data_IF_251495748270
#
_entry.id   IF_251495748270
#
_cell.length_a   1.000
_cell.length_b   1.000
_cell.length_c   1.000
_cell.angle_alpha   90.00
_cell.angle_beta   90.00
_cell.angle_gamma   90.00
#
_symmetry.space_group_name_H-M   'P 1'
#
loop_
_entity.id
_entity.type
_entity.pdbx_description
1 polymer ?
#
# COMPACT_ATOMS: atom_id res chain seq x y z
N UNK A 1 2.01 -21.30 2.54
CA UNK A 1 2.36 -20.98 3.47
C UNK A 1 1.96 -22.61 4.10
N UNK A 2 2.91 -23.04 5.25
CA UNK A 2 3.22 -24.27 5.89
C UNK A 2 2.09 -24.91 6.60
N UNK A 3 1.38 -24.00 7.30
CA UNK A 3 0.36 -24.52 7.72
C UNK A 3 0.29 -24.64 8.98
N UNK A 4 2.05 -25.01 9.63
CA UNK A 4 2.15 -25.07 10.88
C UNK A 4 2.21 -24.23 11.89
N UNK A 5 1.67 -24.59 13.26
CA UNK A 5 1.93 -24.17 14.78
C UNK A 5 2.89 -23.09 14.68
N UNK A 6 2.37 -21.67 14.93
CA UNK A 6 3.32 -20.84 15.14
C UNK A 6 3.72 -21.37 16.81
N UNK A 7 4.72 -21.95 16.86
CA UNK A 7 5.63 -21.97 18.30
C UNK A 7 5.61 -20.72 18.99
N UNK A 8 4.64 -20.72 20.31
CA UNK A 8 5.01 -19.34 21.00
C UNK A 8 6.19 -19.20 22.16
N UNK A 9 7.24 -20.19 21.48
CA UNK A 9 8.20 -20.09 22.74
C UNK A 9 9.17 -19.02 22.45
N UNK A 10 9.70 -18.43 21.55
CA UNK A 10 10.35 -17.44 21.25
C UNK A 10 10.49 -16.36 21.43
N UNK A 11 11.51 -15.45 21.82
CA UNK A 11 11.57 -14.27 22.23
C UNK A 11 10.90 -13.23 21.23
N UNK A 12 10.50 -13.96 19.70
CA UNK A 12 10.19 -13.19 18.74
C UNK A 12 8.58 -13.32 18.82
N UNK A 13 7.97 -14.16 19.20
CA UNK A 13 6.61 -14.87 19.48
C UNK A 13 6.18 -13.78 20.69
N UNK A 14 6.59 -13.51 21.60
CA UNK A 14 6.46 -12.38 22.47
C UNK A 14 6.21 -11.17 22.26
N UNK A 15 6.79 -10.01 21.22
CA UNK A 15 6.88 -9.30 20.31
C UNK A 15 5.57 -9.24 19.18
N UNK A 16 5.39 -10.54 18.99
CA UNK A 16 4.44 -10.32 17.62
C UNK A 16 3.48 -11.74 17.74
N UNK A 17 3.13 -11.54 18.89
CA UNK A 17 1.47 -12.14 19.43
C UNK A 17 0.49 -13.06 18.18
N UNK A 18 0.29 -11.53 17.79
CA UNK A 18 -0.91 -11.74 16.34
C UNK A 18 -0.54 -12.39 15.16
N UNK A 19 1.19 -12.12 14.85
CA UNK A 19 1.67 -12.79 13.49
C UNK A 19 0.44 -13.97 13.38
N UNK A 20 0.18 -14.02 11.68
CA UNK A 20 -0.59 -14.69 10.91
C UNK A 20 0.55 -15.74 10.03
N UNK A 21 1.59 -15.55 10.02
CA UNK A 21 2.83 -16.58 9.13
C UNK A 21 3.65 -16.57 10.32
N UNK A 22 4.53 -17.66 10.20
CA UNK A 22 5.20 -18.63 10.96
C UNK A 22 6.96 -17.52 10.53
N UNK A 23 7.90 -17.52 10.76
CA UNK A 23 8.90 -17.08 10.88
C UNK A 23 9.74 -17.46 9.52
N UNK A 24 9.81 -18.85 9.04
CA UNK A 24 10.48 -19.72 8.00
C UNK A 24 9.17 -19.04 6.56
N UNK A 25 7.99 -19.02 6.99
CA UNK A 25 7.27 -18.64 5.44
C UNK A 25 7.54 -17.28 5.18
N UNK A 26 7.56 -16.25 6.41
CA UNK A 26 8.24 -14.59 6.19
C UNK A 26 9.11 -14.69 5.69
N UNK A 27 10.12 -15.08 5.88
CA UNK A 27 11.52 -14.98 5.13
C UNK A 27 11.09 -15.77 3.73
N UNK A 28 10.24 -16.34 3.16
CA UNK A 28 10.22 -17.11 1.56
C UNK A 28 9.96 -15.41 0.87
N UNK A 29 9.46 -14.16 1.32
CA UNK A 29 9.21 -12.88 1.01
C UNK A 29 10.64 -12.56 1.06
N UNK A 30 11.45 -12.72 1.38
CA UNK A 30 12.37 -12.22 0.99
C UNK A 30 12.62 -10.61 1.75
N UNK A 31 12.14 -10.54 2.78
CA UNK A 31 12.05 -9.13 3.39
C UNK A 31 13.28 -8.03 3.63
N UNK A 32 13.00 -6.69 2.36
CA UNK A 32 14.40 -5.68 2.67
C UNK A 32 13.64 -4.55 2.66
N UNK A 33 13.87 -3.82 3.82
CA UNK A 33 13.60 -2.40 3.67
C UNK A 33 14.28 -1.51 2.95
N UNK A 34 13.79 -1.14 1.77
CA UNK A 34 14.06 -0.33 0.53
C UNK A 34 13.73 0.84 0.27
N UNK A 35 14.44 2.04 -0.02
CA UNK A 35 14.02 3.44 -0.18
C UNK A 35 14.19 3.98 -1.51
N UNK A 36 13.28 4.41 -1.84
CA UNK A 36 13.16 5.30 -3.09
C UNK A 36 12.47 6.52 -3.49
N UNK A 37 12.70 7.40 -4.48
CA UNK A 37 12.08 9.23 -4.95
C UNK A 37 11.23 8.80 -5.76
N UNK A 38 10.09 9.64 -5.46
CA UNK A 38 9.22 10.03 -6.35
C UNK A 38 9.54 11.27 -6.53
N UNK A 39 10.24 12.18 -7.50
CA UNK A 39 10.60 13.51 -7.61
C UNK A 39 11.22 13.70 -6.13
N UNK A 40 10.58 15.17 -5.14
CA UNK A 40 10.95 14.87 -3.98
C UNK A 40 10.52 14.36 -2.86
N UNK A 41 9.50 13.32 -2.82
CA UNK A 41 8.78 12.82 -2.17
C UNK A 41 9.53 11.43 -2.17
N UNK A 42 10.08 10.90 -0.42
CA UNK A 42 10.66 9.77 0.08
C UNK A 42 9.72 8.53 0.09
N UNK A 43 9.78 7.65 -0.46
CA UNK A 43 9.38 5.89 -0.64
C UNK A 43 10.13 5.33 0.02
N UNK A 44 9.23 4.00 0.39
CA UNK A 44 9.77 2.99 1.37
C UNK A 44 8.74 1.81 0.89
N UNK A 45 9.70 0.31 0.56
CA UNK A 45 8.92 -0.64 0.08
C UNK A 45 9.86 -1.67 0.88
N UNK A 46 8.61 -2.90 1.18
CA UNK A 46 9.44 -3.86 1.80
C UNK A 46 9.90 -5.37 1.40
N UNK A 47 9.27 -5.26 -0.26
CA UNK A 47 9.42 -6.83 -1.04
C UNK A 47 9.62 -6.07 -2.76
N UNK A 48 10.05 -7.13 -2.85
CA UNK A 48 10.46 -7.00 -4.23
C UNK A 48 8.98 -7.74 -4.42
N UNK A 49 8.48 -6.81 -6.20
CA UNK A 49 7.44 -7.66 -6.92
C UNK A 49 7.53 -8.86 -6.99
N UNK A 50 7.91 -9.90 -6.75
CA UNK A 50 8.47 -11.44 -7.13
C UNK A 50 7.28 -12.20 -7.38
N UNK A 51 7.45 -13.60 -7.68
CA UNK A 51 6.51 -14.62 -7.61
C UNK A 51 5.95 -14.64 -6.63
N UNK A 52 6.37 -14.78 -5.22
CA UNK A 52 5.65 -15.63 -3.97
C UNK A 52 5.04 -14.01 -3.36
N UNK A 53 5.10 -13.05 -3.58
CA UNK A 53 4.87 -11.72 -3.41
C UNK A 53 3.22 -11.61 -4.23
N UNK A 54 3.35 -11.96 -5.50
CA UNK A 54 2.54 -11.71 -6.80
C UNK A 54 1.45 -13.38 -6.51
N UNK A 55 1.64 -14.06 -5.73
CA UNK A 55 0.65 -15.38 -5.82
C UNK A 55 0.12 -14.89 -4.30
N UNK A 56 0.60 -14.97 -3.02
CA UNK A 56 -0.10 -13.93 -2.16
C UNK A 56 -0.92 -13.37 -1.88
N UNK A 57 -0.41 -12.07 -2.95
CA UNK A 57 -1.19 -10.87 -2.97
C UNK A 57 -2.49 -11.45 -4.18
N UNK A 58 -2.35 -12.50 -4.95
CA UNK A 58 -3.49 -12.70 -6.01
C UNK A 58 -4.80 -13.76 -4.85
N UNK A 59 -4.05 -14.00 -3.97
CA UNK A 59 -4.87 -15.29 -3.13
C UNK A 59 -5.52 -14.36 -2.05
N UNK A 60 -5.13 -13.33 -1.73
CA UNK A 60 -5.95 -12.61 -0.69
C UNK A 60 -6.58 -11.12 -1.53
N UNK A 61 -6.39 -10.51 -2.69
CA UNK A 61 -7.28 -9.51 -3.74
C UNK A 61 -8.16 -10.50 -4.48
N UNK A 62 -7.57 -11.52 -5.71
CA UNK A 62 -8.37 -12.14 -6.47
C UNK A 62 -9.38 -13.63 -5.61
N UNK A 63 -8.61 -14.43 -4.82
CA UNK A 63 -9.27 -15.29 -3.92
C UNK A 63 -9.91 -15.11 -2.72
N UNK A 64 -10.17 -13.76 -1.95
CA UNK A 64 -10.67 -13.08 -1.24
C UNK A 64 -10.63 -13.56 0.01
N UNK A 65 -9.17 -14.11 0.75
CA UNK A 65 -8.56 -14.92 1.83
C UNK A 65 -8.17 -13.43 2.58
N UNK A 66 -9.03 -13.25 3.18
CA UNK A 66 -8.99 -11.86 4.18
C UNK A 66 -8.19 -12.11 5.28
N UNK A 67 -7.68 -12.92 5.86
CA UNK A 67 -7.12 -13.56 6.45
C UNK A 67 -5.83 -13.19 6.25
N UNK A 68 -5.15 -12.97 5.26
CA UNK A 68 -4.03 -12.93 4.62
C UNK A 68 -3.62 -11.10 4.37
N UNK A 69 -4.48 -10.39 4.91
CA UNK A 69 -4.22 -8.52 5.20
C UNK A 69 -3.08 -8.57 5.79
N UNK A 70 -2.65 -8.80 7.15
CA UNK A 70 -1.76 -8.83 7.98
C UNK A 70 -0.26 -9.52 7.54
N UNK A 71 -0.22 -10.13 6.58
CA UNK A 71 0.82 -11.12 6.74
C UNK A 71 1.88 -10.08 6.28
N UNK A 72 1.75 -9.75 5.51
CA UNK A 72 3.03 -8.60 4.78
C UNK A 72 3.27 -7.73 5.65
N UNK A 73 2.81 -7.63 6.74
CA UNK A 73 3.32 -5.92 7.62
C UNK A 73 3.66 -6.95 9.08
N UNK A 74 3.16 -7.74 9.11
CA UNK A 74 3.38 -8.54 10.60
C UNK A 74 4.75 -8.82 11.45
N UNK A 75 5.60 -9.28 10.83
CA UNK A 75 7.48 -8.32 11.29
C UNK A 75 7.75 -7.29 11.06
N UNK A 76 6.90 -6.47 10.42
CA UNK A 76 7.20 -4.70 10.22
C UNK A 76 6.40 -3.88 11.30
N UNK A 77 5.10 -4.28 11.62
CA UNK A 77 4.13 -3.65 12.48
C UNK A 77 5.04 -2.02 13.54
N UNK A 78 5.62 -2.70 14.41
CA UNK A 78 6.71 -1.90 15.16
C UNK A 78 7.38 -0.92 14.64
N UNK A 79 8.04 -1.54 13.82
CA UNK A 79 8.72 -0.46 13.23
C UNK A 79 7.86 0.41 12.38
N UNK A 80 7.24 0.11 12.12
CA UNK A 80 6.81 1.06 10.99
C UNK A 80 5.50 2.15 11.45
N UNK A 81 4.68 1.54 12.85
CA UNK A 81 4.60 2.05 13.81
C UNK A 81 4.92 3.47 14.29
N UNK A 82 6.46 3.20 14.88
CA UNK A 82 7.14 4.13 15.01
C UNK A 82 7.83 4.87 14.29
N UNK A 83 8.25 4.71 13.03
CA UNK A 83 8.92 5.46 11.93
C UNK A 83 7.78 6.31 11.85
N UNK A 84 6.92 5.97 11.36
CA UNK A 84 5.35 6.74 11.22
C UNK A 84 4.33 7.48 11.78
N UNK A 85 5.06 7.24 13.32
CA UNK A 85 3.93 7.96 14.14
C UNK A 85 3.70 9.76 13.89
N UNK A 86 2.41 9.95 14.06
CA UNK A 86 1.43 11.03 13.80
C UNK A 86 1.49 11.25 12.34
N UNK A 87 2.09 10.08 11.41
CA UNK A 87 1.40 10.37 10.45
C UNK A 87 0.00 10.39 9.67
N UNK A 88 -1.09 10.53 9.13
CA UNK A 88 -2.19 10.09 8.86
C UNK A 88 -1.81 9.36 7.31
N UNK A 89 -2.28 7.95 7.26
CA UNK A 89 -2.30 7.49 6.13
C UNK A 89 -3.54 7.55 5.26
N UNK A 90 -3.31 7.61 3.88
CA UNK A 90 -3.81 7.95 2.91
C UNK A 90 -4.13 6.86 1.78
N UNK A 91 -4.92 5.82 1.89
CA UNK A 91 -5.00 4.45 1.08
C UNK A 91 -5.09 5.11 -0.51
N UNK A 92 -3.88 4.45 -1.45
CA UNK A 92 -4.84 4.01 -2.99
C UNK A 92 -5.96 3.58 -2.92
N UNK A 93 -6.97 4.21 -3.38
CA UNK A 93 -8.46 3.62 -4.15
C UNK A 93 -8.35 2.57 -5.20
N UNK A 94 -8.66 1.81 -4.58
CA UNK A 94 -9.11 0.39 -5.11
C UNK A 94 -10.57 1.09 -6.64
N UNK A 95 -10.91 0.59 -7.45
CA UNK A 95 -12.43 0.42 -8.13
C UNK A 95 -13.37 -0.08 -6.98
N UNK A 96 -14.49 0.69 -7.02
CA UNK A 96 -15.21 0.55 -6.41
C UNK A 96 -16.20 -0.95 -6.77
N UNK A 97 -16.61 -1.27 -7.69
CA UNK A 97 -16.81 -3.01 -8.65
C UNK A 97 -15.93 -3.83 -7.58
N UNK A 98 -14.96 -3.82 -8.04
CA UNK A 98 -13.74 -5.11 -7.02
C UNK A 98 -13.79 -4.65 -5.80
N UNK A 99 -14.14 -3.76 -5.28
CA UNK A 99 -14.49 -3.67 -3.72
C UNK A 99 -15.69 -4.28 -3.08
N UNK A 100 -16.40 -3.74 -4.06
CA UNK A 100 -17.98 -4.81 -3.70
C UNK A 100 -18.15 -6.58 -3.63
N UNK A 101 -17.41 -6.68 -4.93
CA UNK A 101 -17.25 -8.55 -5.26
C UNK A 101 -16.28 -8.55 -4.11
N UNK A 102 -15.38 -8.22 -3.67
CA UNK A 102 -14.58 -8.89 -2.72
C UNK A 102 -15.02 -8.87 -1.24
N UNK A 103 -15.94 -7.55 -1.06
CA UNK A 103 -16.76 -7.58 0.13
C UNK A 103 -15.81 -6.06 1.25
N UNK A 104 -14.29 -5.71 0.87
CA UNK A 104 -13.81 -5.05 1.19
C UNK A 104 -12.44 -4.27 0.25
N UNK A 105 -12.18 -3.34 1.15
CA UNK A 105 -11.04 -2.82 0.18
C UNK A 105 -9.70 -3.29 0.61
N UNK A 106 -8.51 -3.69 -0.02
CA UNK A 106 -7.39 -4.47 0.03
C UNK A 106 -6.23 -3.86 0.52
N UNK A 107 -5.80 -2.34 0.17
CA UNK A 107 -5.37 -1.90 0.87
C UNK A 107 -5.48 -1.06 1.67
N UNK A 108 -7.19 -0.99 2.24
CA UNK A 108 -7.30 -0.42 3.88
C UNK A 108 -7.06 -1.58 4.71
N UNK A 109 -7.59 -2.49 4.43
CA UNK A 109 -7.46 -3.95 5.04
C UNK A 109 -6.22 -4.22 5.38
N UNK A 110 -4.67 -4.42 4.42
CA UNK A 110 -4.18 -4.60 4.21
C UNK A 110 -2.63 -3.81 5.92
N UNK A 111 -3.17 -2.05 5.84
CA UNK A 111 -2.58 -1.33 5.99
C UNK A 111 -3.59 -1.03 7.45
N UNK A 112 -4.72 -1.57 7.96
CA UNK A 112 -5.16 -1.73 9.45
C UNK A 112 -4.37 -2.16 10.51
N UNK A 113 -3.47 -3.00 10.12
CA UNK A 113 -2.54 -3.58 10.99
C UNK A 113 -1.14 -2.78 11.38
N UNK A 114 -1.21 -1.67 10.79
CA UNK A 114 0.35 -0.33 11.26
C UNK A 114 -0.49 0.55 12.52
N UNK A 115 -2.23 0.47 12.95
CA UNK A 115 -2.53 0.98 13.72
C UNK A 115 -2.41 2.44 13.95
N UNK A 116 -1.95 2.99 12.44
CA UNK A 116 -1.76 4.44 12.57
C UNK A 116 -3.42 4.99 12.07
N UNK A 117 -3.24 6.20 12.37
CA UNK A 117 -4.63 7.14 11.83
C UNK A 117 -4.65 6.85 10.44
N UNK A 118 -5.55 6.29 9.89
CA UNK A 118 -5.95 6.18 8.61
C UNK A 118 -7.35 7.65 7.96
N UNK A 119 -7.02 8.06 6.86
CA UNK A 119 -8.30 8.72 5.55
C UNK A 119 -8.55 8.43 4.59
N UNK A 120 -9.81 7.66 4.51
CA UNK A 120 -9.80 7.18 2.78
C UNK A 120 -10.71 8.81 2.36
N UNK A 121 -9.60 9.73 1.85
CA UNK A 121 -10.59 10.65 1.02
C UNK A 121 -10.41 11.10 -0.31
N UNK A 122 -9.23 9.88 -0.89
CA UNK A 122 -8.80 9.35 -2.34
C UNK A 122 -9.85 8.36 -2.82
N UNK A 123 -10.79 9.24 -3.96
CA UNK A 123 -11.40 8.10 -4.98
C UNK A 123 -11.42 8.00 -6.24
N UNK A 124 -11.70 6.95 -7.10
CA UNK A 124 -11.42 6.70 -8.05
C UNK A 124 -12.82 7.41 -8.62
N UNK A 125 -13.14 7.99 -9.37
CA UNK A 125 -14.18 8.97 -10.42
C UNK A 125 -14.35 8.11 -11.14
N UNK A 126 -15.74 7.35 -11.43
CA UNK A 126 -16.55 6.55 -12.22
C UNK A 126 -16.82 7.52 -13.69
N UNK A 127 -16.96 7.19 -14.41
CA UNK A 127 -17.51 8.26 -15.93
C UNK A 127 -16.81 9.50 -16.23
N UNK A 128 -15.62 9.22 -17.43
CA UNK A 128 -15.73 9.92 -18.09
C UNK A 128 -15.92 9.00 -19.74
N UNK A 129 -17.07 9.60 -20.41
CA UNK A 129 -16.62 9.04 -21.31
C UNK A 129 -15.88 9.04 -22.10
N UNK A 130 -15.27 7.88 -22.68
CA UNK A 130 -13.76 8.11 -23.39
C UNK A 130 -14.11 8.50 -24.65
N UNK A 131 -14.66 8.71 -25.18
CA UNK A 131 -15.18 9.46 -26.71
C UNK A 131 -14.45 10.64 -27.28
N UNK A 132 -14.51 11.96 -26.22
CA UNK A 132 -14.38 13.24 -26.91
C UNK A 132 -12.49 13.63 -25.81
N UNK A 133 -12.07 12.58 -25.37
CA UNK A 133 -10.88 13.29 -24.73
C UNK A 133 -9.48 13.22 -26.21
N UNK A 134 -8.44 13.96 -25.54
CA UNK A 134 -7.32 14.13 -26.00
C UNK A 134 -6.58 13.09 -25.69
N UNK A 135 -5.20 12.97 -26.23
CA UNK A 135 -3.97 11.75 -26.24
C UNK A 135 -4.16 12.25 -24.76
N UNK A 136 -3.73 13.06 -24.03
CA UNK A 136 -3.37 14.16 -23.02
C UNK A 136 -4.29 14.40 -21.75
N UNK A 137 -5.07 13.86 -21.97
CA UNK A 137 -6.39 13.73 -21.13
C UNK A 137 -6.20 12.80 -21.09
N UNK A 138 -6.51 11.68 -21.95
CA UNK A 138 -5.87 10.49 -21.58
C UNK A 138 -5.32 9.81 -20.99
N UNK A 139 -4.03 10.36 -20.64
CA UNK A 139 -3.24 9.84 -19.90
C UNK A 139 -3.35 10.08 -18.40
N UNK A 140 -4.09 11.52 -18.09
CA UNK A 140 -4.26 11.67 -17.40
C UNK A 140 -5.65 11.33 -16.74
N UNK A 141 -6.52 10.36 -17.47
CA UNK A 141 -7.78 9.79 -17.44
C UNK A 141 -7.35 8.28 -16.85
N UNK A 142 -5.77 7.73 -16.95
CA UNK A 142 -5.83 6.25 -16.59
C UNK A 142 -6.12 6.27 -14.80
N UNK A 143 -5.84 7.79 -14.27
CA UNK A 143 -6.08 7.95 -12.86
C UNK A 143 -6.73 8.64 -12.67
N UNK A 144 -8.48 8.81 -13.28
CA UNK A 144 -8.92 9.39 -12.37
C UNK A 144 -9.80 9.32 -10.88
N UNK A 145 -8.83 10.39 -9.89
CA UNK A 145 -9.07 10.62 -8.80
C UNK A 145 -9.26 11.44 -8.79
N UNK A 146 -10.05 11.81 -7.44
CA UNK A 146 -10.39 13.10 -6.59
C UNK A 146 -10.03 12.43 -5.01
N UNK A 147 -9.54 14.10 -4.90
CA UNK A 147 -9.92 14.01 -3.23
C UNK A 147 -10.95 14.70 -2.56
N UNK A 148 -11.46 14.40 -1.51
CA UNK A 148 -12.40 14.88 -0.50
C UNK A 148 -11.91 16.24 -0.37
N UNK A 149 -12.92 17.37 0.32
CA UNK A 149 -12.49 18.44 0.98
C UNK A 149 -11.76 18.55 2.45
N UNK A 150 -10.51 17.81 2.54
CA UNK A 150 -9.71 17.56 3.83
C UNK A 150 -9.17 18.45 3.71
N UNK A 151 -8.48 18.95 4.78
CA UNK A 151 -7.69 19.91 5.43
C UNK A 151 -6.52 19.06 6.30
N UNK A 152 -5.22 18.87 5.32
CA UNK A 152 -4.05 18.41 5.88
C UNK A 152 -2.68 19.21 6.04
N UNK A 153 -3.49 20.76 6.24
CA UNK A 153 -2.39 21.97 6.92
C UNK A 153 -2.11 21.48 7.79
N UNK A 154 -0.60 21.35 8.45
CA UNK A 154 -0.26 20.88 9.59
C UNK A 154 -0.11 19.48 9.91
N UNK A 155 -0.62 18.57 9.12
CA UNK A 155 -0.13 17.12 9.22
C UNK A 155 0.72 16.34 8.72
N UNK A 156 1.12 15.25 8.58
CA UNK A 156 2.48 14.34 8.11
C UNK A 156 1.20 13.47 7.42
N UNK A 157 1.12 13.29 5.83
CA UNK A 157 0.96 12.56 5.28
C UNK A 157 1.36 11.40 4.82
N UNK A 158 1.11 10.28 5.16
CA UNK A 158 2.00 8.65 4.56
C UNK A 158 0.53 8.28 3.63
N UNK A 159 1.05 8.37 2.50
CA UNK A 159 0.33 7.75 1.35
C UNK A 159 0.60 6.00 1.17
N UNK A 160 0.03 5.24 1.15
CA UNK A 160 -0.04 4.01 0.75
C UNK A 160 -0.66 3.22 0.19
N UNK A 161 0.15 2.46 -0.45
CA UNK A 161 -0.04 1.05 -1.68
C UNK A 161 -0.14 -0.08 -1.81
N UNK A 162 -0.43 -1.11 -2.45
CA UNK A 162 0.09 -2.61 -2.16
C UNK A 162 1.40 -2.74 -3.46
N UNK A 163 1.19 -2.35 -4.40
CA UNK A 163 2.80 -2.52 -5.82
C UNK A 163 2.62 -1.24 -6.07
N UNK A 164 3.84 -0.83 -5.69
CA UNK A 164 4.24 0.49 -6.96
C UNK A 164 5.29 -0.17 -8.64
N UNK A 165 4.26 -0.18 -9.74
CA UNK A 165 4.32 -0.14 -10.80
C UNK A 165 5.10 0.92 -11.43
N UNK A 166 4.34 0.85 -12.77
CA UNK A 166 4.87 2.40 -13.24
C UNK A 166 4.77 4.09 -11.60
N UNK A 167 3.79 3.88 -10.71
CA UNK A 167 3.56 4.71 -9.97
C UNK A 167 2.80 5.85 -10.20
N UNK A 168 1.93 5.84 -11.18
CA UNK A 168 1.34 6.33 -11.81
C UNK A 168 -0.02 6.45 -10.97
N UNK A 169 -0.60 5.81 -10.33
CA UNK A 169 -1.40 6.37 -9.11
C UNK A 169 -0.75 6.91 -7.88
N UNK A 170 0.62 6.84 -7.75
CA UNK A 170 0.99 7.18 -6.07
C UNK A 170 1.69 8.42 -7.07
N UNK A 171 1.74 8.80 -7.91
CA UNK A 171 2.38 10.35 -8.26
C UNK A 171 0.79 11.15 -8.55
N UNK A 172 -0.47 10.51 -9.45
CA UNK A 172 -1.38 11.48 -9.02
C UNK A 172 -1.76 11.73 -7.45
N UNK A 173 -1.89 10.82 -6.36
CA UNK A 173 -2.15 11.16 -5.05
C UNK A 173 -1.22 11.81 -4.80
N UNK A 174 0.21 12.18 -4.67
CA UNK A 174 0.69 13.10 -4.15
C UNK A 174 0.54 14.59 -4.65
N UNK A 175 0.26 14.25 -6.13
CA UNK A 175 -0.49 15.87 -6.35
C UNK A 175 -1.69 16.27 -5.63
N UNK A 176 -2.79 15.13 -5.57
CA UNK A 176 -3.99 15.61 -5.15
C UNK A 176 -3.69 16.04 -3.32
N UNK A 177 -2.75 15.35 -2.99
CA UNK A 177 -2.66 15.54 -1.20
C UNK A 177 -1.88 16.82 -1.16
N UNK A 178 -1.11 17.21 -2.56
CA UNK A 178 -0.42 18.37 -1.79
C UNK A 178 -1.01 19.71 -2.20
N UNK A 179 -2.40 19.70 -3.13
CA UNK A 179 -2.92 20.81 -2.86
C UNK A 179 -4.08 20.96 -1.82
N UNK A 180 -3.91 19.56 -0.82
CA UNK A 180 -4.09 20.29 0.65
C UNK A 180 -3.23 20.82 1.30
N UNK A 181 -2.24 21.11 1.15
CA UNK A 181 -1.14 22.31 2.12
C UNK A 181 -0.32 20.98 3.48
N UNK A 182 -0.30 19.59 3.22
CA UNK A 182 0.23 18.75 3.75
C UNK A 182 1.61 19.66 4.25
N UNK A 183 2.09 19.02 5.76
CA UNK A 183 3.68 19.70 6.30
C UNK A 183 4.38 18.48 5.39
N UNK A 184 4.23 17.16 5.60
CA UNK A 184 5.23 16.89 4.88
C UNK A 184 4.50 15.31 4.23
N UNK A 185 4.73 14.97 3.02
CA UNK A 185 4.33 13.64 2.23
C UNK A 185 5.35 12.99 2.43
N UNK A 186 5.06 11.10 2.67
CA UNK A 186 5.76 10.26 2.48
C UNK A 186 4.62 9.28 2.17
N UNK A 187 5.52 8.22 1.08
CA UNK A 187 4.86 6.77 0.34
C UNK A 187 5.32 5.65 1.29
N UNK A 188 4.72 4.67 1.25
CA UNK A 188 4.80 3.44 1.46
C UNK A 188 4.31 2.60 0.88
N UNK A 189 4.54 1.92 0.18
CA UNK A 189 3.85 0.79 -0.48
C UNK A 189 4.56 -0.92 -0.40
N UNK A 190 3.38 -1.76 -0.12
CA UNK A 190 3.88 -2.69 0.16
C UNK A 190 5.11 -3.46 -0.73
N UNK A 191 4.69 -3.46 -1.78
CA UNK A 191 5.91 -4.01 -2.34
C UNK A 191 6.02 -2.76 -4.11
N UNK A 192 7.17 -3.20 -5.10
CA UNK A 192 7.50 -2.46 -5.77
C UNK A 192 8.46 -3.13 -6.78
N UNK A 193 7.63 -3.25 -8.39
CA UNK A 193 8.33 -4.03 -9.61
C UNK A 193 9.80 -3.97 -9.41
N UNK A 194 10.58 -4.75 -9.97
CA UNK A 194 12.16 -3.95 -10.40
C UNK A 194 12.10 -2.72 -11.56
N UNK A 195 12.66 -2.12 -11.79
CA UNK A 195 12.71 -1.07 -12.60
C UNK A 195 13.17 -1.96 -13.78
N UNK A 196 12.68 -1.83 -15.05
CA UNK A 196 13.43 -2.40 -16.35
C UNK A 196 14.70 -2.12 -16.70
N UNK A 197 14.91 -1.09 -16.24
CA UNK A 197 16.58 -0.77 -16.56
C UNK A 197 17.72 -0.68 -15.99
N UNK A 198 17.59 -1.73 -14.72
CA UNK A 198 18.58 -1.90 -13.96
C UNK A 198 19.32 -3.20 -14.33
N UNK A 199 19.18 -3.41 -15.15
CA UNK A 199 19.72 -4.64 -16.57
C UNK A 199 20.73 -4.58 -17.28
N UNK A 200 21.69 -3.52 -17.69
CA UNK A 200 22.47 -3.74 -18.14
C UNK A 200 23.46 -3.25 -18.17
#
# INVERSE_FOLDING_TARGET
MCFEPIEETTFHSLLFKDAKICHKCFLKFKPKINKFNIGNVKGLYLYNYDEQVQNTLYQFKGCFDYELAGVFFDYFRLYLFLKYFGYVMVPAPSAKEADEERGFNHVVEMFKSLKLKMNCCVHKTTNVKQSDLSAKERENIKNNLKIDDVDFSKKKVLIVDDVYTTGSTVRAMIDLVKSKNPKKIKVLVMSKTKDIHEGV
#
